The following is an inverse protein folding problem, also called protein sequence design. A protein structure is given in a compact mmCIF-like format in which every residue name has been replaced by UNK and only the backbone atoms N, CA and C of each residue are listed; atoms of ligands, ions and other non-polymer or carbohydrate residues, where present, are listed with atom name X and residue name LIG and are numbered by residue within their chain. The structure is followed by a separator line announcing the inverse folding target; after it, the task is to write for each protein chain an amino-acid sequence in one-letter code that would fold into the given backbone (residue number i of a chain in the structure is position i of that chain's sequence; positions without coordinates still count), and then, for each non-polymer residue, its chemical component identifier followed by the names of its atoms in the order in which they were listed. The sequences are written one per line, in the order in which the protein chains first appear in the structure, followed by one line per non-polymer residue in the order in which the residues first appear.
data_IF_795949174549
#
_entry.id   IF_795949174549
#
_cell.length_a   1.000
_cell.length_b   1.000
_cell.length_c   1.000
_cell.angle_alpha   90.00
_cell.angle_beta   90.00
_cell.angle_gamma   90.00
#
_symmetry.space_group_name_H-M   'P 1'
#
loop_
_entity.id
_entity.type
_entity.pdbx_description
1 polymer ?
#
# COMPACT_ATOMS: atom_id res chain seq x y z
N UNK A 1 -5.77 8.51 -11.17
CA UNK A 1 -4.64 8.58 -12.26
C UNK A 1 -4.00 9.82 -11.43
N UNK A 2 -2.76 8.74 -10.77
CA UNK A 2 -1.49 9.75 -10.36
C UNK A 2 -1.12 10.29 -11.05
N UNK A 3 -0.14 11.17 -10.88
CA UNK A 3 0.42 12.32 -11.45
C UNK A 3 1.81 11.79 -12.10
N UNK A 4 1.91 10.37 -11.79
CA UNK A 4 3.41 9.66 -12.61
C UNK A 4 3.67 10.07 -14.05
N UNK A 5 5.19 10.49 -14.11
CA UNK A 5 5.63 10.43 -15.42
C UNK A 5 5.32 9.42 -16.58
N UNK A 6 5.01 8.28 -16.54
CA UNK A 6 4.60 6.97 -17.24
C UNK A 6 3.24 7.19 -17.62
N UNK A 7 2.12 8.34 -16.51
CA UNK A 7 0.75 8.49 -17.08
C UNK A 7 0.89 9.98 -18.08
N UNK A 8 1.96 10.49 -18.35
CA UNK A 8 2.02 11.60 -19.36
C UNK A 8 1.39 11.34 -20.51
N UNK A 9 0.17 11.26 -20.76
CA UNK A 9 -0.17 11.14 -22.22
C UNK A 9 -0.51 12.03 -23.19
N UNK A 10 -0.06 12.09 -23.56
CA UNK A 10 -0.07 12.84 -25.20
C UNK A 10 -1.04 12.79 -26.35
N UNK A 11 -2.09 11.54 -25.95
CA UNK A 11 -2.89 11.15 -26.40
C UNK A 11 -4.56 12.34 -26.53
N UNK A 12 -4.60 12.85 -27.77
CA UNK A 12 -6.38 13.25 -27.49
C UNK A 12 -7.41 11.94 -26.53
N UNK A 13 -8.63 12.53 -26.07
CA UNK A 13 -9.12 11.54 -25.46
C UNK A 13 -10.76 11.93 -25.94
N UNK A 14 -11.03 11.20 -26.67
CA UNK A 14 -12.60 11.75 -27.21
C UNK A 14 -13.57 12.15 -26.45
N UNK A 15 -13.74 11.09 -25.31
CA UNK A 15 -14.88 10.61 -23.85
C UNK A 15 -14.27 10.56 -22.78
N UNK A 16 -13.14 11.25 -22.00
CA UNK A 16 -12.28 11.31 -21.03
C UNK A 16 -11.68 12.21 -20.63
N UNK A 17 -12.15 12.87 -19.78
CA UNK A 17 -11.59 14.27 -18.91
C UNK A 17 -10.58 13.59 -18.14
N UNK A 18 -9.00 13.82 -18.33
CA UNK A 18 -7.68 13.53 -17.61
C UNK A 18 -7.31 14.68 -17.03
N UNK A 19 -8.13 14.51 -15.44
CA UNK A 19 -7.73 15.71 -14.46
C UNK A 19 -6.20 15.10 -13.57
N UNK A 20 -4.99 16.26 -13.33
CA UNK A 20 -4.50 15.98 -12.88
C UNK A 20 -4.27 16.75 -11.44
N UNK A 21 -4.37 16.07 -10.55
CA UNK A 21 -3.97 16.71 -9.06
C UNK A 21 -3.16 17.44 -8.89
N UNK A 22 -3.33 18.31 -7.54
CA UNK A 22 -2.14 19.39 -7.54
C UNK A 22 -0.92 18.35 -6.69
N UNK A 23 0.04 18.89 -6.69
CA UNK A 23 1.21 18.04 -6.30
C UNK A 23 0.75 17.43 -4.63
N UNK A 24 1.12 16.29 -4.26
CA UNK A 24 1.00 15.79 -2.37
C UNK A 24 -0.52 15.41 -2.48
N UNK A 25 -1.52 15.47 -3.11
CA UNK A 25 -2.97 15.70 -3.06
C UNK A 25 -3.40 13.94 -3.12
N UNK A 26 -2.77 13.11 -4.13
CA UNK A 26 -2.92 11.93 -4.32
C UNK A 26 -3.63 11.42 -3.58
N UNK A 27 -3.00 10.85 -1.91
CA UNK A 27 -3.10 10.49 -0.87
C UNK A 27 -4.33 10.68 -0.37
N UNK A 28 -4.75 11.76 -0.59
CA UNK A 28 -6.24 12.39 0.21
C UNK A 28 -7.10 12.69 -0.97
N UNK A 29 -7.16 12.86 -2.04
CA UNK A 29 -8.25 13.33 -2.84
C UNK A 29 -8.43 11.96 -3.83
N UNK A 30 -7.36 10.94 -3.64
CA UNK A 30 -7.84 9.40 -5.08
C UNK A 30 -8.30 8.73 -3.86
N UNK A 31 -9.56 8.16 -4.42
CA UNK A 31 -10.06 7.12 -3.63
C UNK A 31 -9.34 6.04 -3.44
N UNK A 32 -8.56 5.63 -4.53
CA UNK A 32 -7.73 4.48 -4.55
C UNK A 32 -6.79 4.18 -3.18
N UNK A 33 -5.96 5.97 -3.33
CA UNK A 33 -5.08 5.76 -1.92
C UNK A 33 -5.60 5.92 -0.82
N UNK A 34 -6.84 5.99 -0.52
CA UNK A 34 -7.57 6.05 0.78
C UNK A 34 -8.03 4.92 1.08
N UNK A 35 -8.79 4.24 0.14
CA UNK A 35 -9.29 2.63 0.11
C UNK A 35 -8.08 1.76 0.33
N UNK A 36 -6.82 2.21 -0.52
CA UNK A 36 -5.75 0.96 -0.26
C UNK A 36 -4.85 1.41 1.34
N UNK A 37 -5.41 2.26 1.59
CA UNK A 37 -4.56 2.45 3.57
C UNK A 37 -6.01 1.25 4.24
N UNK A 38 -6.68 0.64 3.75
CA UNK A 38 -7.67 0.09 4.40
C UNK A 38 -7.06 -1.56 4.53
N UNK A 39 -7.00 -1.95 3.37
CA UNK A 39 -6.48 -3.06 2.53
C UNK A 39 -4.74 -3.35 2.88
N UNK A 40 -4.38 -2.05 2.98
CA UNK A 40 -2.65 -2.52 4.31
C UNK A 40 -3.30 -3.05 5.50
N UNK A 41 -4.10 -2.16 6.30
CA UNK A 41 -4.53 -2.50 7.59
C UNK A 41 -4.71 -4.19 7.61
N UNK A 42 -6.01 -3.95 6.92
CA UNK A 42 -5.81 -5.71 7.28
C UNK A 42 -5.12 -6.65 6.79
N UNK A 43 -3.93 -6.13 5.47
CA UNK A 43 -2.49 -7.47 5.39
C UNK A 43 -1.74 -7.54 6.90
N UNK A 44 -1.62 -6.31 7.22
CA UNK A 44 -0.75 -6.35 8.40
C UNK A 44 -1.36 -6.80 9.84
N UNK A 45 -2.65 -6.79 9.75
CA UNK A 45 -3.35 -7.96 11.01
C UNK A 45 -2.94 -8.84 10.54
N UNK A 46 -3.49 -9.84 9.03
CA UNK A 46 -3.15 -10.82 9.09
C UNK A 46 -1.63 -12.04 9.06
N UNK A 47 -1.29 -10.89 8.59
CA UNK A 47 0.60 -11.20 8.66
C UNK A 47 0.86 -11.30 10.03
N UNK A 48 0.69 -10.25 11.04
CA UNK A 48 0.69 -10.40 13.18
C UNK A 48 0.41 -11.56 13.18
N UNK A 49 -0.98 -11.64 12.97
CA UNK A 49 -1.98 -13.10 12.99
C UNK A 49 -1.07 -14.48 13.34
N UNK A 50 -0.75 -14.43 11.81
CA UNK A 50 0.32 -15.27 11.40
C UNK A 50 1.29 -15.34 12.21
N UNK A 51 2.12 -14.72 12.25
CA UNK A 51 3.62 -14.58 12.79
C UNK A 51 2.94 -15.39 14.34
N UNK A 52 2.50 -14.52 15.24
CA UNK A 52 2.02 -15.09 16.32
C UNK A 52 1.40 -16.86 16.62
N UNK A 53 0.88 -17.11 15.58
CA UNK A 53 0.16 -18.76 15.40
C UNK A 53 1.89 -19.10 15.22
N UNK A 54 2.50 -18.74 14.27
CA UNK A 54 3.82 -19.75 13.98
C UNK A 54 4.69 -19.69 15.33
N UNK A 55 4.78 -18.15 16.25
CA UNK A 55 5.60 -18.28 17.71
C UNK A 55 4.94 -19.09 18.76
N UNK A 56 3.71 -19.76 18.71
CA UNK A 56 2.88 -19.78 19.55
C UNK A 56 3.03 -21.33 19.50
N UNK A 57 3.30 -21.95 18.36
CA UNK A 57 3.08 -23.42 17.55
C UNK A 57 4.83 -24.17 17.18
N UNK A 58 5.89 -22.93 17.27
CA UNK A 58 6.85 -23.36 16.76
C UNK A 58 8.37 -22.16 17.75
N UNK A 59 8.07 -22.89 19.15
CA UNK A 59 9.59 -22.09 19.70
C UNK A 59 10.89 -22.20 19.47
N UNK A 60 11.11 -22.38 18.46
CA UNK A 60 12.76 -22.70 17.78
C UNK A 60 13.00 -21.18 17.05
N UNK A 61 11.63 -20.63 16.54
CA UNK A 61 12.35 -19.04 15.97
C UNK A 61 11.82 -18.22 17.00
N UNK A 62 12.51 -18.55 18.38
CA UNK A 62 13.33 -16.99 18.60
C UNK A 62 14.61 -17.13 18.18
N UNK A 63 14.76 -16.06 17.75
CA UNK A 63 14.96 -14.52 17.29
C UNK A 63 16.43 -14.66 18.39
N UNK A 64 17.28 -16.02 18.11
CA UNK A 64 18.47 -16.31 18.77
C UNK A 64 19.25 -15.97 17.90
N UNK A 65 20.30 -14.58 18.17
CA UNK A 65 20.63 -14.03 19.03
C UNK A 65 20.92 -12.92 18.77
N UNK A 66 20.53 -11.42 18.80
CA UNK A 66 21.64 -10.10 19.01
C UNK A 66 22.71 -9.97 20.37
N UNK A 67 23.38 -11.28 19.49
CA UNK A 67 24.87 -11.10 20.15
C UNK A 67 25.43 -9.34 20.49
N UNK A 68 26.50 -9.36 21.43
CA UNK A 68 27.17 -8.03 21.92
C UNK A 68 28.06 -7.33 20.36
#
# INVERSE_FOLDING_TARGET
MDNCSANQTTCELDNIELKFLPPNTTARLQPLDRSTKSFKVGYRRRLLDRLLMNLRWEPSLKLTSWGP
#
